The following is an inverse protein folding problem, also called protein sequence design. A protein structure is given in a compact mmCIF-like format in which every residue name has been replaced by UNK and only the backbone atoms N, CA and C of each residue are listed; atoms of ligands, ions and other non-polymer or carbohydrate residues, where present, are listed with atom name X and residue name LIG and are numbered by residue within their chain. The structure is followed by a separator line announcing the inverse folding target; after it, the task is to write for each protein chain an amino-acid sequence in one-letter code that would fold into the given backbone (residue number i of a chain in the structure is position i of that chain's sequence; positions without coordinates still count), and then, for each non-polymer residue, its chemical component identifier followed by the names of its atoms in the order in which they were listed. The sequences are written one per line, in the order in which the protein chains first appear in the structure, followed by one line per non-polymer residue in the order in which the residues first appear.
data_IF_172018295265
#
_entry.id   IF_172018295265
#
_cell.length_a   1.000
_cell.length_b   1.000
_cell.length_c   1.000
_cell.angle_alpha   90.00
_cell.angle_beta   90.00
_cell.angle_gamma   90.00
#
_symmetry.space_group_name_H-M   'P 1'
#
loop_
_entity.id
_entity.type
_entity.pdbx_description
1 polymer ?
#
# COMPACT_ATOMS: atom_id res chain seq x y z
N UNK A 1 10.38 26.57 -9.69
CA UNK A 1 8.88 26.16 -9.05
C UNK A 1 8.58 25.02 -9.99
N UNK A 2 8.86 23.70 -9.42
CA UNK A 2 8.44 22.72 -10.05
C UNK A 2 7.12 21.77 -8.58
N UNK A 3 6.21 21.61 -9.54
CA UNK A 3 5.61 20.53 -8.50
C UNK A 3 3.67 21.24 -8.75
N UNK A 4 2.96 20.05 -8.67
CA UNK A 4 1.39 20.44 -8.06
C UNK A 4 1.23 20.70 -6.85
N UNK A 5 0.32 21.62 -6.43
CA UNK A 5 0.01 21.17 -4.89
C UNK A 5 -1.29 20.15 -4.92
N UNK A 6 -1.14 19.14 -4.56
CA UNK A 6 -2.73 17.85 -4.26
C UNK A 6 -2.29 16.91 -4.16
N UNK A 7 -3.09 16.03 -4.02
CA UNK A 7 -3.20 14.34 -4.04
C UNK A 7 -2.81 13.94 -5.27
N UNK A 8 -2.40 12.57 -5.51
CA UNK A 8 -1.75 12.52 -6.81
C UNK A 8 -3.18 11.58 -7.46
N UNK A 9 -3.97 11.28 -6.70
CA UNK A 9 -5.30 11.15 -7.48
C UNK A 9 -6.14 11.84 -8.21
N UNK A 10 -5.91 13.32 -8.03
CA UNK A 10 -6.35 14.60 -8.95
C UNK A 10 -5.27 14.55 -9.86
N UNK A 11 -4.16 14.81 -10.13
CA UNK A 11 -3.70 14.44 -11.85
C UNK A 11 -3.99 12.98 -12.64
N UNK A 12 -4.20 11.70 -11.79
CA UNK A 12 -4.61 10.88 -11.84
C UNK A 12 -6.30 11.01 -13.02
N UNK A 13 -7.40 11.48 -12.16
CA UNK A 13 -8.47 11.29 -12.30
C UNK A 13 -8.89 12.55 -14.03
N UNK A 14 -7.86 13.57 -13.79
CA UNK A 14 -7.78 14.44 -14.70
C UNK A 14 -7.16 13.52 -16.07
N UNK A 15 -6.50 12.74 -16.10
CA UNK A 15 -5.81 11.98 -17.11
C UNK A 15 -6.79 11.07 -17.70
N UNK A 16 -7.33 10.23 -16.81
CA UNK A 16 -8.97 9.74 -16.85
C UNK A 16 -9.70 10.09 -17.82
N UNK A 17 -10.22 11.40 -17.51
CA UNK A 17 -11.14 12.12 -17.91
C UNK A 17 -10.95 12.81 -19.32
N UNK A 18 -9.34 13.15 -19.59
CA UNK A 18 -8.64 13.78 -20.72
C UNK A 18 -9.38 12.93 -21.98
N UNK A 19 -9.71 11.61 -21.84
CA UNK A 19 -10.03 11.07 -23.05
C UNK A 19 -8.38 9.94 -23.59
N UNK A 20 -7.61 10.61 -22.95
CA UNK A 20 -6.42 9.58 -23.28
C UNK A 20 -6.23 8.33 -23.01
N UNK A 21 -6.08 7.26 -23.43
CA UNK A 21 -6.12 6.22 -23.75
C UNK A 21 -5.20 5.93 -22.45
N UNK A 22 -5.88 5.45 -21.22
CA UNK A 22 -4.87 4.27 -20.08
C UNK A 22 -5.03 3.34 -19.73
N UNK A 23 -4.71 1.98 -20.47
CA UNK A 23 -4.91 0.56 -20.62
C UNK A 23 -4.65 0.22 -19.22
N UNK A 24 -3.42 0.49 -18.18
CA UNK A 24 -3.22 -0.03 -17.30
C UNK A 24 -3.04 1.26 -15.79
N UNK A 25 -3.10 1.20 -14.99
CA UNK A 25 -2.42 2.35 -13.74
C UNK A 25 -1.90 1.49 -12.81
N UNK A 26 -0.73 1.33 -12.17
CA UNK A 26 0.75 1.25 -11.32
C UNK A 26 0.90 2.29 -10.40
N UNK A 27 0.14 1.52 -9.14
CA UNK A 27 0.30 2.47 -7.97
C UNK A 27 1.32 1.77 -6.59
N UNK A 28 2.26 2.60 -6.60
CA UNK A 28 3.25 2.25 -5.34
C UNK A 28 3.10 3.22 -4.54
N UNK A 29 2.99 3.28 -3.11
CA UNK A 29 3.30 3.89 -2.35
C UNK A 29 2.50 3.88 -0.60
N UNK A 30 2.32 4.66 0.00
CA UNK A 30 1.77 4.21 1.40
C UNK A 30 0.12 3.45 0.91
N UNK A 31 -0.03 2.53 1.87
CA UNK A 31 -1.30 2.03 1.72
C UNK A 31 -2.68 2.53 1.54
N UNK A 32 -2.43 4.00 2.21
CA UNK A 32 -4.04 5.03 1.79
C UNK A 32 -3.96 5.27 0.43
N UNK A 33 -2.48 5.76 -0.38
CA UNK A 33 -2.93 6.26 -1.46
C UNK A 33 -2.80 5.30 -2.50
N UNK A 34 -2.53 3.99 -2.17
CA UNK A 34 -2.72 3.31 -3.16
C UNK A 34 -4.32 2.31 -3.23
N UNK A 35 -5.13 2.79 -2.05
CA UNK A 35 -6.53 2.53 -1.66
C UNK A 35 -7.19 3.72 -2.75
N UNK A 36 -6.61 4.74 -2.83
CA UNK A 36 -7.78 6.15 -3.24
C UNK A 36 -6.99 5.96 -5.05
N UNK A 37 -5.65 5.15 -5.38
CA UNK A 37 -5.63 5.26 -6.64
C UNK A 37 -6.33 4.26 -7.44
N UNK A 38 -6.91 2.97 -6.76
CA UNK A 38 -7.81 1.55 -7.17
C UNK A 38 -8.85 2.78 -7.03
N UNK A 39 -9.44 3.15 -5.97
CA UNK A 39 -10.47 3.65 -6.28
C UNK A 39 -11.25 4.75 -7.43
N UNK A 40 -10.00 5.69 -7.57
CA UNK A 40 -10.28 6.59 -8.68
C UNK A 40 -10.08 6.04 -9.74
N UNK A 41 -9.61 4.98 -10.05
CA UNK A 41 -9.49 4.30 -11.50
C UNK A 41 -10.78 3.49 -11.89
N UNK A 42 -11.30 3.08 -10.83
CA UNK A 42 -12.26 2.12 -10.81
C UNK A 42 -13.46 2.31 -11.55
N UNK A 43 -14.12 3.94 -12.06
CA UNK A 43 -15.46 4.04 -12.58
C UNK A 43 -15.21 4.53 -13.94
N UNK A 44 -13.54 4.07 -14.39
CA UNK A 44 -13.04 4.19 -15.94
C UNK A 44 -12.81 2.70 -16.20
N UNK A 45 -12.96 2.24 -15.60
CA UNK A 45 -12.58 0.70 -15.30
C UNK A 45 -11.35 0.05 -16.20
N UNK A 46 -10.39 0.90 -15.64
CA UNK A 46 -9.35 0.50 -15.75
C UNK A 46 -8.37 0.23 -14.83
N UNK A 47 -7.98 -1.16 -15.65
CA UNK A 47 -6.77 -2.00 -14.92
C UNK A 47 -5.72 -1.66 -14.31
N UNK A 48 -5.94 -1.82 -12.39
CA UNK A 48 -5.10 -0.95 -11.55
C UNK A 48 -4.63 -1.82 -10.93
N UNK A 49 -2.95 -1.82 -10.43
CA UNK A 49 -2.32 -2.99 -9.60
C UNK A 49 -1.47 -2.05 -8.82
N UNK A 50 -1.80 -2.54 -7.91
CA UNK A 50 -0.91 -2.35 -6.22
C UNK A 50 -0.05 -3.11 -6.24
N UNK A 51 1.42 -2.33 -5.37
CA UNK A 51 2.28 -3.20 -4.81
C UNK A 51 2.52 -3.11 -3.12
N UNK A 52 1.65 -3.97 -2.74
CA UNK A 52 1.08 -4.09 -1.53
C UNK A 52 2.46 -4.29 -0.63
N UNK A 53 2.15 -3.81 0.67
CA UNK A 53 3.64 -3.38 1.71
C UNK A 53 3.34 -3.87 2.81
N UNK A 54 2.25 -5.06 3.25
CA UNK A 54 2.00 -5.98 4.50
C UNK A 54 3.40 -6.18 4.97
N UNK A 55 2.97 -6.34 6.27
CA UNK A 55 4.70 -6.67 7.40
C UNK A 55 4.66 -7.82 6.93
N UNK A 56 6.62 -7.87 6.78
CA UNK A 56 7.07 -9.28 6.33
C UNK A 56 8.20 -10.12 7.53
N UNK A 57 7.72 -11.23 7.52
CA UNK A 57 9.29 -11.50 8.82
C UNK A 57 10.09 -12.62 7.98
N UNK A 58 9.65 -13.48 7.14
CA UNK A 58 10.67 -14.71 6.49
C UNK A 58 10.54 -14.60 5.55
N UNK A 59 9.53 -13.54 4.75
CA UNK A 59 9.79 -13.76 3.09
C UNK A 59 9.94 -14.76 2.01
N UNK A 60 9.65 -15.95 2.96
CA UNK A 60 9.44 -16.78 1.83
C UNK A 60 8.40 -17.86 2.04
N UNK A 61 7.13 -17.34 2.36
CA UNK A 61 5.83 -17.80 1.84
C UNK A 61 5.57 -18.98 3.60
N UNK A 62 6.44 -18.72 5.00
CA UNK A 62 6.27 -20.00 5.75
C UNK A 62 5.33 -19.39 7.08
N UNK A 63 5.65 -18.26 7.11
CA UNK A 63 5.04 -17.85 8.33
C UNK A 63 3.40 -17.15 8.25
N UNK A 64 3.26 -16.47 6.46
CA UNK A 64 1.48 -15.85 6.78
C UNK A 64 1.51 -14.82 7.28
N UNK A 65 2.50 -13.94 7.96
CA UNK A 65 2.52 -12.44 8.59
C UNK A 65 2.08 -11.67 7.37
N UNK A 66 2.87 -12.26 6.08
CA UNK A 66 2.18 -10.98 4.70
C UNK A 66 0.49 -11.10 4.11
N UNK A 67 0.21 -12.25 5.10
CA UNK A 67 -0.97 -11.88 4.20
C UNK A 67 -1.99 -11.36 4.17
N UNK A 68 -2.79 -11.20 3.12
CA UNK A 68 -3.94 -10.04 2.75
C UNK A 68 -4.92 -10.67 1.95
N UNK A 69 -6.42 -10.40 1.92
CA UNK A 69 -7.23 -10.79 1.07
C UNK A 69 -7.52 -10.22 -0.22
N UNK A 70 -7.53 -11.18 -1.04
CA UNK A 70 -7.54 -10.90 -2.35
C UNK A 70 -8.57 -11.38 -3.25
N UNK A 71 -10.28 -10.07 -3.70
CA UNK A 71 -10.87 -11.64 -4.28
C UNK A 71 -11.72 -12.34 -2.92
N UNK A 72 -11.23 -12.05 -1.59
CA UNK A 72 -12.29 -12.71 -0.80
C UNK A 72 -11.22 -14.05 -0.58
N UNK A 73 -10.08 -14.10 -1.26
CA UNK A 73 -9.19 -14.98 -0.86
C UNK A 73 -7.98 -14.93 -0.24
N UNK A 74 -7.30 -15.32 0.66
CA UNK A 74 -5.96 -15.20 1.35
C UNK A 74 -5.08 -15.84 0.75
N UNK A 75 -3.83 -14.68 0.45
CA UNK A 75 -2.85 -14.51 -0.07
C UNK A 75 -1.69 -14.41 1.04
N UNK A 76 -0.38 -14.86 0.05
CA UNK A 76 0.49 -14.27 0.68
C UNK A 76 1.65 -13.35 -0.05
N UNK A 77 1.48 -12.19 0.38
CA UNK A 77 2.17 -11.22 -0.42
C UNK A 77 3.62 -11.31 -1.32
N UNK A 78 3.90 -12.12 -0.35
CA UNK A 78 5.71 -12.52 -0.12
C UNK A 78 5.97 -13.21 -1.21
N UNK A 79 4.83 -14.69 -2.02
CA UNK A 79 5.39 -15.26 -2.56
C UNK A 79 4.30 -15.13 -3.93
N UNK A 80 2.55 -15.30 -3.62
CA UNK A 80 1.55 -15.01 -4.30
C UNK A 80 1.55 -13.20 -4.94
N UNK A 81 2.69 -12.11 -4.38
CA UNK A 81 2.68 -10.59 -4.46
C UNK A 81 3.94 -10.49 -5.21
N UNK A 82 4.47 -8.97 -4.88
CA UNK A 82 3.73 -8.44 -3.85
C UNK A 82 2.42 -7.63 -4.62
N UNK A 83 2.72 -7.68 -6.26
CA UNK A 83 1.31 -7.00 -6.87
C UNK A 83 0.09 -7.33 -7.52
N UNK A 84 -0.54 -6.77 -6.68
CA UNK A 84 -2.16 -7.71 -6.82
C UNK A 84 -2.82 -6.78 -7.79
N UNK A 85 -4.24 -7.23 -8.34
CA UNK A 85 -5.72 -6.38 -8.22
C UNK A 85 -6.02 -5.43 -7.48
N UNK A 86 -5.73 -4.02 -7.24
CA UNK A 86 -5.88 -3.05 -6.32
C UNK A 86 -7.53 -2.56 -6.47
N UNK A 87 -8.48 -3.38 -7.06
CA UNK A 87 -9.73 -3.51 -7.37
C UNK A 87 -10.48 -4.64 -6.23
N UNK A 88 -9.51 -5.50 -5.86
CA UNK A 88 -9.71 -6.43 -5.13
C UNK A 88 -9.32 -6.23 -3.62
N UNK A 89 -8.80 -5.84 -3.62
CA UNK A 89 -8.11 -5.78 -2.23
C UNK A 89 -8.88 -5.44 -1.03
N UNK A 90 -8.79 -6.08 -0.10
CA UNK A 90 -9.48 -5.65 1.41
C UNK A 90 -8.02 -5.06 2.07
N UNK A 91 -8.81 -3.47 1.98
CA UNK A 91 -7.73 -2.40 2.21
C UNK A 91 -8.37 -2.16 3.98
N UNK A 92 -9.08 -2.44 4.21
CA UNK A 92 -9.45 -2.21 5.55
C UNK A 92 -8.83 -3.41 6.23
N UNK A 93 -8.82 -4.40 6.11
CA UNK A 93 -7.72 -5.49 6.77
C UNK A 93 -6.68 -5.33 6.70
N UNK A 94 -6.14 -4.81 5.44
CA UNK A 94 -4.99 -4.76 5.44
C UNK A 94 -4.29 -3.05 6.13
N UNK A 95 -5.18 -2.31 6.57
CA UNK A 95 -5.08 -1.35 7.37
C UNK A 95 -4.89 -1.25 8.55
N UNK A 96 -5.75 -2.87 8.87
CA UNK A 96 -5.67 -2.84 10.66
C UNK A 96 -4.55 -3.73 10.75
N UNK A 97 -3.67 -4.49 9.64
CA UNK A 97 -2.82 -5.38 10.19
C UNK A 97 -1.68 -4.77 10.32
N UNK A 98 -1.41 -3.70 9.55
CA UNK A 98 -0.84 -2.33 9.43
C UNK A 98 -0.16 -1.97 10.59
N UNK A 99 -1.22 -1.59 11.31
CA UNK A 99 -1.29 -1.03 13.16
C UNK A 99 -0.98 -1.80 13.92
N UNK A 100 -0.75 -3.02 14.01
CA UNK A 100 -1.00 -4.36 15.05
C UNK A 100 0.59 -4.15 16.51
N UNK A 101 1.49 -3.66 15.26
CA UNK A 101 2.64 -3.53 16.63
C UNK A 101 2.95 -1.66 16.81
N UNK A 102 2.36 -0.93 16.43
CA UNK A 102 2.46 0.38 16.86
C UNK A 102 3.22 0.48 17.86
N UNK A 103 2.66 0.11 19.21
CA UNK A 103 3.24 0.37 20.19
C UNK A 103 4.46 -0.16 20.85
N UNK A 104 4.87 -1.47 19.83
CA UNK A 104 6.71 -1.86 19.79
C UNK A 104 7.26 -1.57 18.86
N UNK A 105 6.94 -0.43 17.77
CA UNK A 105 7.37 0.41 16.92
C UNK A 105 7.84 1.76 17.91
N UNK A 106 6.97 2.10 18.90
CA UNK A 106 6.94 3.31 19.39
C UNK A 106 7.84 3.31 20.60
N UNK A 107 8.37 1.99 21.09
CA UNK A 107 8.92 1.36 22.10
C UNK A 107 10.26 1.32 21.69
N UNK A 108 10.27 0.60 20.55
CA UNK A 108 11.89 0.53 20.35
C UNK A 108 12.39 1.37 19.51
N UNK A 109 11.43 2.73 19.27
CA UNK A 109 11.93 3.56 18.16
C UNK A 109 12.58 4.31 19.93
N UNK A 110 11.73 4.69 20.80
CA UNK A 110 12.04 5.46 21.93
C UNK A 110 13.55 4.87 22.84
N UNK A 111 13.78 3.61 22.86
CA UNK A 111 14.51 3.09 23.05
C UNK A 111 15.86 3.33 22.90
N UNK A 112 15.70 3.45 21.50
CA UNK A 112 16.91 3.78 20.50
C UNK A 112 17.08 5.17 20.39
N UNK A 113 16.56 6.03 20.75
CA UNK A 113 16.48 7.44 20.94
C UNK A 113 17.30 7.58 22.50
N UNK A 114 16.68 6.75 23.40
CA UNK A 114 17.40 7.12 25.13
C UNK A 114 19.10 6.40 25.19
N UNK A 115 19.28 5.80 24.52
CA UNK A 115 20.78 4.77 24.13
C UNK A 115 21.61 6.30 23.33
N UNK A 116 20.78 6.30 22.01
CA UNK A 116 21.88 7.56 21.02
C UNK A 116 22.02 8.87 21.96
N UNK A 117 21.30 9.11 22.70
CA UNK A 117 21.06 10.46 23.90
C UNK A 117 22.44 10.13 24.73
N UNK A 118 22.66 9.17 25.11
CA UNK A 118 23.71 8.71 26.27
C UNK A 118 24.96 8.38 25.60
N UNK A 119 25.19 8.84 23.87
CA UNK A 119 26.28 8.65 23.10
C UNK A 119 26.93 9.70 23.00
N UNK A 120 26.59 11.44 23.11
CA UNK A 120 27.70 11.74 23.40
C UNK A 120 28.29 12.73 24.56
#
# INVERSE_FOLDING_TARGET
TYGRKGVVTEPLKELLESGEKVDQVIAIGPSIMMKFCAQTTQPFGVKTIVSLNPIMVDGTGMCGCCRVSVGGVTKFSCVDGPEFDGHQVDWDLLSARLRIYLDEEKRSFEQWQARMGKRS
#
